data_IF_979476892967
#
_entry.id   IF_979476892967
#
_cell.length_a   1.000
_cell.length_b   1.000
_cell.length_c   1.000
_cell.angle_alpha   90.00
_cell.angle_beta   90.00
_cell.angle_gamma   90.00
#
_symmetry.space_group_name_H-M   'P 1'
#
loop_
_entity.id
_entity.type
_entity.pdbx_description
1 polymer ?
#
# COMPACT_ATOMS: atom_id res chain seq x y z
N UNK A 1 20.87 11.99 -51.04
CA UNK A 1 22.35 12.19 -50.10
C UNK A 1 21.42 13.19 -48.95
N UNK A 2 20.80 12.02 -48.54
CA UNK A 2 19.44 12.23 -47.38
C UNK A 2 19.68 12.61 -45.64
N UNK A 3 19.43 13.85 -45.99
CA UNK A 3 20.28 14.49 -44.50
C UNK A 3 20.41 13.52 -43.46
N UNK A 4 21.10 12.84 -42.46
CA UNK A 4 21.01 12.13 -41.68
C UNK A 4 21.57 12.95 -40.29
N UNK A 5 21.16 14.11 -40.43
CA UNK A 5 21.35 15.49 -39.45
C UNK A 5 19.35 15.24 -38.49
N UNK A 6 18.63 14.91 -39.39
CA UNK A 6 17.10 14.92 -38.84
C UNK A 6 16.69 13.75 -38.19
N UNK A 7 17.36 12.88 -38.51
CA UNK A 7 16.95 11.50 -37.86
C UNK A 7 17.48 11.62 -36.19
N UNK A 8 18.47 12.04 -35.99
CA UNK A 8 19.20 11.98 -34.85
C UNK A 8 18.27 13.13 -34.08
N UNK A 9 17.80 14.12 -34.60
CA UNK A 9 17.32 15.36 -33.66
C UNK A 9 15.60 14.15 -33.12
N UNK A 10 14.89 14.04 -34.06
CA UNK A 10 13.90 12.84 -34.28
C UNK A 10 13.78 12.17 -33.12
N UNK A 11 15.41 11.15 -33.05
CA UNK A 11 15.68 10.01 -32.07
C UNK A 11 15.82 10.61 -30.87
N UNK A 12 16.05 11.77 -30.66
CA UNK A 12 16.54 12.59 -29.44
C UNK A 12 15.08 12.86 -28.69
N UNK A 13 13.70 13.30 -29.57
CA UNK A 13 12.63 13.57 -28.59
C UNK A 13 12.02 12.65 -28.68
N UNK A 14 11.68 11.76 -29.24
CA UNK A 14 10.97 10.30 -29.26
C UNK A 14 11.74 9.56 -27.39
N UNK A 15 13.34 9.86 -27.46
CA UNK A 15 13.87 9.18 -26.05
C UNK A 15 13.68 10.13 -25.04
N UNK A 16 13.09 11.15 -25.06
CA UNK A 16 12.70 12.48 -23.97
C UNK A 16 11.37 11.84 -23.60
N UNK A 17 10.47 11.70 -24.56
CA UNK A 17 9.25 11.17 -24.16
C UNK A 17 8.82 9.79 -23.29
N UNK A 18 9.40 9.27 -23.55
CA UNK A 18 9.90 7.81 -22.71
C UNK A 18 10.13 8.35 -20.92
N UNK A 19 10.90 9.46 -20.44
CA UNK A 19 11.34 9.57 -19.39
C UNK A 19 10.00 10.47 -18.74
N UNK A 20 9.05 10.88 -18.94
CA UNK A 20 7.74 11.18 -17.95
C UNK A 20 6.63 10.31 -18.12
N UNK A 21 6.54 9.84 -17.36
CA UNK A 21 4.89 9.08 -16.80
C UNK A 21 5.48 7.70 -16.79
N UNK A 22 5.98 6.40 -16.15
CA UNK A 22 5.37 5.76 -15.61
C UNK A 22 4.90 5.81 -14.78
N UNK A 23 3.47 6.63 -14.61
CA UNK A 23 2.22 6.71 -13.15
C UNK A 23 2.29 5.34 -13.91
N UNK A 24 2.54 3.88 -13.02
CA UNK A 24 1.53 2.85 -13.41
C UNK A 24 0.59 3.25 -12.36
N UNK A 25 -0.65 3.84 -13.72
CA UNK A 25 -2.18 3.34 -13.02
C UNK A 25 -2.15 1.66 -13.02
N UNK A 26 -2.38 1.82 -11.50
CA UNK A 26 -2.27 0.19 -11.39
C UNK A 26 -3.92 -0.20 -11.78
N UNK A 27 -3.48 -0.97 -13.03
CA UNK A 27 -4.84 -1.98 -13.53
C UNK A 27 -5.53 -2.64 -12.34
N UNK A 28 -5.25 -2.78 -11.49
CA UNK A 28 -5.94 -3.70 -10.12
C UNK A 28 -7.05 -2.84 -9.69
N UNK A 29 -8.19 -3.81 -9.03
CA UNK A 29 -9.03 -2.80 -8.30
C UNK A 29 -8.00 -2.71 -6.78
N UNK A 30 -8.58 -1.60 -6.42
CA UNK A 30 -8.37 -1.28 -5.15
C UNK A 30 -9.03 -1.91 -3.89
N UNK A 31 -8.50 -2.40 -3.40
CA UNK A 31 -8.88 -3.17 -2.28
C UNK A 31 -9.65 -2.41 -1.27
N UNK A 32 -11.04 -3.09 -0.42
CA UNK A 32 -11.98 -3.12 0.39
C UNK A 32 -11.39 -3.52 1.40
N UNK A 33 -11.17 -2.70 2.83
CA UNK A 33 -11.60 -2.97 4.36
C UNK A 33 -13.22 -3.10 4.83
N UNK A 34 -13.03 -4.10 5.20
CA UNK A 34 -14.68 -3.85 6.23
C UNK A 34 -13.87 -4.35 7.58
N UNK A 35 -13.88 -3.48 8.16
CA UNK A 35 -13.63 -3.92 9.70
C UNK A 35 -14.89 -3.50 10.85
N UNK A 36 -14.75 -4.95 11.69
CA UNK A 36 -15.98 -5.53 12.46
C UNK A 36 -15.74 -5.10 13.96
N UNK A 37 -17.01 -4.81 14.52
CA UNK A 37 -16.31 -4.33 16.10
C UNK A 37 -17.55 -4.90 16.64
N UNK A 38 -17.54 -4.58 17.95
CA UNK A 38 -19.04 -4.23 18.88
C UNK A 38 -20.12 -3.19 18.90
N UNK A 39 -21.57 -3.67 19.56
CA UNK A 39 -21.94 -2.20 19.88
C UNK A 39 -22.26 -2.23 21.56
N UNK A 40 -23.02 -1.10 21.88
CA UNK A 40 -23.15 -0.83 23.34
C UNK A 40 -23.67 -2.44 24.35
N UNK A 41 -24.61 -3.30 23.24
CA UNK A 41 -24.89 -4.54 23.67
C UNK A 41 -23.97 -5.21 23.60
N UNK A 42 -23.08 -4.83 23.37
CA UNK A 42 -21.74 -6.86 22.93
C UNK A 42 -22.21 -7.04 21.27
N UNK A 43 -23.25 -6.76 20.82
CA UNK A 43 -23.20 -7.38 19.37
C UNK A 43 -22.21 -6.80 18.52
N UNK A 44 -21.71 -7.87 17.69
CA UNK A 44 -20.92 -7.83 16.15
C UNK A 44 -21.54 -7.03 15.29
N UNK A 45 -21.33 -6.10 14.71
CA UNK A 45 -21.30 -5.21 14.00
C UNK A 45 -20.08 -4.50 12.60
N UNK A 46 -20.92 -4.13 11.64
CA UNK A 46 -19.27 -3.52 10.93
C UNK A 46 -19.35 -2.09 11.43
N UNK A 47 -17.99 -2.05 11.44
CA UNK A 47 -17.75 -0.78 12.13
C UNK A 47 -17.20 0.07 10.78
N UNK A 48 -18.36 0.71 10.49
CA UNK A 48 -17.88 2.51 9.76
C UNK A 48 -17.56 3.93 9.88
N UNK A 49 -16.37 3.63 10.97
CA UNK A 49 -16.30 5.10 11.35
C UNK A 49 -14.83 5.57 10.49
N UNK A 50 -14.52 4.49 9.62
CA UNK A 50 -12.95 4.74 8.26
C UNK A 50 -13.99 4.24 7.26
N UNK A 51 -13.48 4.88 6.39
CA UNK A 51 -13.73 5.05 4.72
C UNK A 51 -13.30 3.30 4.32
N UNK A 52 -14.12 2.21 3.78
CA UNK A 52 -13.92 1.31 3.04
C UNK A 52 -12.68 1.10 2.10
N UNK A 53 -12.62 2.39 1.56
CA UNK A 53 -11.41 1.85 0.33
C UNK A 53 -9.90 2.45 1.22
N UNK A 54 -8.50 1.77 1.12
CA UNK A 54 -7.79 2.17 2.00
C UNK A 54 -6.51 2.79 1.30
N UNK A 55 -5.47 3.79 2.72
CA UNK A 55 -4.69 4.72 1.74
C UNK A 55 -4.12 4.10 0.89
N UNK A 56 -3.70 4.38 -0.12
CA UNK A 56 -2.75 4.29 -1.51
C UNK A 56 -1.47 5.10 -0.59
N UNK A 57 -0.17 4.11 -0.51
CA UNK A 57 1.44 5.03 -0.64
C UNK A 57 2.13 4.64 -2.17
N UNK A 58 2.14 5.40 -3.24
CA UNK A 58 3.21 5.17 -4.05
C UNK A 58 4.70 5.08 -3.82
N UNK A 59 4.94 4.19 -3.78
CA UNK A 59 6.79 4.04 -3.91
C UNK A 59 7.22 3.44 -4.92
N UNK A 60 7.27 3.87 -6.02
CA UNK A 60 7.57 3.59 -7.17
C UNK A 60 8.86 2.67 -7.33
N UNK A 61 8.93 1.52 -8.28
CA UNK A 61 7.86 0.81 -8.96
C UNK A 61 6.19 0.22 -8.27
N UNK A 62 6.35 0.11 -7.11
CA UNK A 62 5.38 -0.55 -6.10
C UNK A 62 4.60 0.67 -5.73
N UNK A 63 3.27 -0.28 -5.57
CA UNK A 63 1.69 0.52 -4.88
C UNK A 63 1.53 -0.57 -3.43
N UNK A 64 1.35 0.38 -2.38
CA UNK A 64 1.08 -0.07 -1.51
C UNK A 64 -0.05 0.22 -0.56
N UNK A 65 -0.95 -0.81 -0.41
CA UNK A 65 -2.42 -0.18 0.44
C UNK A 65 -2.35 -0.82 1.91
N UNK A 66 -2.78 0.30 2.70
CA UNK A 66 -2.45 0.08 3.98
C UNK A 66 -3.71 -0.61 4.80
N UNK A 67 -3.85 -1.93 4.85
CA UNK A 67 -4.71 -2.54 5.39
C UNK A 67 -5.64 -2.73 6.89
N UNK A 68 -4.36 -2.57 7.75
CA UNK A 68 -4.64 -2.64 9.17
C UNK A 68 -3.21 -2.84 9.97
N UNK A 69 -3.44 -2.39 10.80
CA UNK A 69 -2.33 -2.17 11.76
C UNK A 69 -2.52 -2.58 13.54
N UNK A 70 -2.19 -3.09 13.70
CA UNK A 70 -1.89 -3.39 15.19
C UNK A 70 -0.48 -3.51 15.87
N UNK A 71 -0.83 -2.71 17.33
CA UNK A 71 0.38 -2.74 18.41
C UNK A 71 0.32 -3.28 19.60
N UNK A 72 1.51 -4.22 19.77
CA UNK A 72 1.09 -4.98 21.44
C UNK A 72 1.15 -6.68 20.43
N UNK A 73 1.43 -7.31 21.61
CA UNK A 73 1.46 -8.91 21.45
C UNK A 73 1.39 -9.68 23.28
N UNK A 74 -0.31 -10.17 23.26
CA UNK A 74 -1.49 -10.12 23.06
C UNK A 74 -2.07 -8.44 22.21
N UNK A 75 -2.60 -8.38 21.02
CA UNK A 75 -3.27 -7.17 20.75
C UNK A 75 -4.27 -6.78 21.43
N UNK A 76 -4.20 -5.87 22.07
CA UNK A 76 -5.54 -5.30 22.59
C UNK A 76 -7.03 -4.90 21.90
N UNK A 77 -8.17 -5.41 22.15
CA UNK A 77 -9.03 -5.51 21.11
C UNK A 77 -10.36 -4.54 21.81
N UNK A 78 -10.15 -4.67 23.10
CA UNK A 78 -10.88 -3.55 24.17
C UNK A 78 -11.45 -2.40 23.89
N UNK A 79 -12.33 -1.87 23.53
CA UNK A 79 -12.83 -0.67 23.58
C UNK A 79 -12.13 0.25 22.21
N UNK A 80 -12.49 -0.37 21.49
CA UNK A 80 -11.77 -0.11 20.22
C UNK A 80 -9.72 -0.15 20.00
N UNK A 81 -9.33 -0.22 20.94
CA UNK A 81 -7.72 0.66 21.02
C UNK A 81 -7.40 -0.06 19.99
N UNK A 82 -7.17 -1.02 19.03
CA UNK A 82 -6.83 -1.53 17.84
C UNK A 82 -6.91 -0.79 16.68
N UNK A 83 -8.15 -0.37 16.51
CA UNK A 83 -8.86 0.64 15.99
C UNK A 83 -8.77 2.07 15.75
N UNK A 84 -8.39 2.79 17.53
CA UNK A 84 -7.61 3.91 17.19
C UNK A 84 -6.38 3.79 16.73
N UNK A 85 -5.60 2.49 17.54
CA UNK A 85 -4.32 2.91 16.59
C UNK A 85 -3.98 2.85 15.10
N UNK A 86 -4.92 1.89 14.52
CA UNK A 86 -5.14 1.54 13.36
C UNK A 86 -5.25 2.87 12.56
N UNK A 87 -6.03 3.78 13.15
CA UNK A 87 -6.20 5.31 12.25
C UNK A 87 -5.76 6.38 12.73
N UNK A 88 -4.51 6.04 13.38
CA UNK A 88 -3.37 7.09 13.52
C UNK A 88 -2.56 6.49 12.45
N UNK A 89 -2.53 5.03 11.92
CA UNK A 89 -1.57 5.11 11.00
C UNK A 89 -2.08 5.27 9.35
N UNK A 90 -3.49 4.87 9.24
CA UNK A 90 -4.02 5.93 8.18
C UNK A 90 -3.77 6.90 8.03
N UNK A 91 -3.25 7.80 9.22
CA UNK A 91 -2.93 9.73 9.16
C UNK A 91 -1.30 9.28 8.62
N UNK A 92 -0.45 8.49 9.65
CA UNK A 92 1.18 8.25 9.15
C UNK A 92 1.38 7.19 9.19
N UNK A 93 1.40 6.70 7.69
CA UNK A 93 1.74 5.38 7.28
C UNK A 93 2.80 5.23 8.08
N UNK A 94 2.98 3.41 8.90
CA UNK A 94 4.01 3.14 9.35
C UNK A 94 4.90 2.91 8.34
N UNK A 95 6.40 2.57 8.89
CA UNK A 95 7.53 2.14 8.07
C UNK A 95 7.35 0.21 7.57
N UNK A 96 8.18 -0.28 7.48
CA UNK A 96 7.84 -1.71 6.72
C UNK A 96 8.02 -2.51 7.95
N UNK A 97 7.70 -2.60 8.84
CA UNK A 97 7.89 -3.10 9.59
C UNK A 97 6.86 -2.45 11.06
N UNK A 98 6.32 -2.92 12.15
CA UNK A 98 6.05 -2.22 13.38
C UNK A 98 6.42 -2.91 14.39
N UNK A 99 7.32 -2.73 15.15
CA UNK A 99 8.00 -3.13 16.65
C UNK A 99 6.79 -3.83 17.44
N UNK A 100 6.85 -5.13 17.68
CA UNK A 100 5.87 -5.78 18.53
C UNK A 100 4.66 -5.56 18.10
N UNK A 101 3.77 -5.65 17.23
CA UNK A 101 2.77 -5.35 17.00
C UNK A 101 2.84 -6.37 15.36
N UNK A 102 1.56 -5.81 14.04
CA UNK A 102 1.40 -6.56 13.18
C UNK A 102 0.65 -5.45 11.96
N UNK A 103 1.03 -5.97 10.90
CA UNK A 103 1.08 -5.09 9.74
C UNK A 103 -0.12 -5.67 8.56
N UNK A 104 -0.79 -5.41 8.17
CA UNK A 104 -1.51 -5.92 6.84
C UNK A 104 -1.47 -5.10 5.49
N UNK A 105 -0.65 -5.67 4.46
CA UNK A 105 -0.21 -4.73 3.27
C UNK A 105 -0.99 -5.61 2.92
N UNK A 106 -1.52 -4.96 0.85
CA UNK A 106 -1.70 -4.87 -0.30
C UNK A 106 -1.05 -4.45 -0.51
N UNK A 107 0.24 -5.07 -1.66
CA UNK A 107 1.33 -4.58 -2.96
C UNK A 107 1.25 -4.93 -3.58
N UNK A 108 0.98 -4.23 -5.02
CA UNK A 108 0.97 -4.51 -6.52
C UNK A 108 2.47 -4.56 -6.78
N UNK A 109 2.83 -5.53 -7.61
CA UNK A 109 4.44 -5.54 -8.13
C UNK A 109 3.63 -5.49 -9.42
N UNK A 110 4.32 -4.58 -9.67
CA UNK A 110 4.41 -4.20 -11.70
C UNK A 110 5.63 -5.12 -12.08
N UNK A 111 5.57 -6.05 -13.36
CA UNK A 111 6.93 -7.05 -14.03
C UNK A 111 8.01 -5.77 -14.23
N UNK A 112 8.93 -6.68 -13.30
CA UNK A 112 10.20 -6.40 -13.18
C UNK A 112 11.13 -6.77 -11.85
N UNK A 113 12.24 -6.60 -10.97
CA UNK A 113 12.97 -6.78 -10.10
C UNK A 113 12.39 -5.77 -8.79
N UNK A 114 12.29 -6.07 -7.73
CA UNK A 114 12.04 -5.38 -6.37
C UNK A 114 13.74 -5.19 -5.44
N UNK A 115 13.56 -4.10 -4.70
CA UNK A 115 14.62 -4.05 -4.28
C UNK A 115 14.83 -5.12 -2.92
N UNK A 116 16.32 -5.76 -2.99
CA UNK A 116 16.21 -6.62 -1.87
C UNK A 116 16.27 -6.17 -0.14
N UNK A 117 16.17 -6.16 0.76
CA UNK A 117 15.62 -5.84 1.73
C UNK A 117 15.85 -6.73 2.91
N UNK A 118 15.91 -6.40 4.74
CA UNK A 118 15.60 -7.28 5.86
C UNK A 118 14.75 -7.13 6.30
N UNK A 119 14.05 -7.14 6.73
CA UNK A 119 13.00 -6.62 8.44
C UNK A 119 12.99 -7.66 9.15
N UNK A 120 12.56 -7.51 10.59
CA UNK A 120 13.07 -8.16 11.90
C UNK A 120 11.57 -8.33 11.60
N UNK A 121 10.75 -9.21 11.00
CA UNK A 121 9.40 -9.86 11.10
C UNK A 121 9.22 -10.84 10.34
N UNK A 122 8.18 -11.64 10.59
CA UNK A 122 7.58 -13.16 10.04
C UNK A 122 6.35 -12.39 9.21
N UNK A 123 6.31 -12.63 8.03
CA UNK A 123 5.21 -11.85 6.74
C UNK A 123 4.77 -13.14 6.08
N UNK A 124 3.65 -12.88 6.46
CA UNK A 124 2.94 -14.09 5.78
C UNK A 124 2.14 -13.81 4.15
N UNK A 125 2.50 -14.05 3.08
CA UNK A 125 2.70 -13.74 1.96
C UNK A 125 1.52 -14.60 1.14
N UNK A 126 0.42 -13.64 0.70
CA UNK A 126 -0.30 -14.58 -0.07
C UNK A 126 -0.66 -13.72 -1.47
N UNK A 127 -0.62 -14.49 -2.26
CA UNK A 127 -0.47 -14.23 -3.85
C UNK A 127 -2.36 -14.20 -4.56
N UNK A 128 -2.90 -12.70 -4.78
CA UNK A 128 -4.37 -12.82 -4.83
C UNK A 128 -4.36 -12.88 -6.30
#
# INVERSE_FOLDING_TARGET
MENRFTKAFLSFFVFLLSWFSAVTDSILPIPKRLITGHNQDGKAIFDTRLNDEIPETVLSPHIFYLGYVTQGFPVDLESDADTKTYESYVAKSPGLSVPGGSVLRFVDFPPGKSAMHRTLSIDYSIVL
#
